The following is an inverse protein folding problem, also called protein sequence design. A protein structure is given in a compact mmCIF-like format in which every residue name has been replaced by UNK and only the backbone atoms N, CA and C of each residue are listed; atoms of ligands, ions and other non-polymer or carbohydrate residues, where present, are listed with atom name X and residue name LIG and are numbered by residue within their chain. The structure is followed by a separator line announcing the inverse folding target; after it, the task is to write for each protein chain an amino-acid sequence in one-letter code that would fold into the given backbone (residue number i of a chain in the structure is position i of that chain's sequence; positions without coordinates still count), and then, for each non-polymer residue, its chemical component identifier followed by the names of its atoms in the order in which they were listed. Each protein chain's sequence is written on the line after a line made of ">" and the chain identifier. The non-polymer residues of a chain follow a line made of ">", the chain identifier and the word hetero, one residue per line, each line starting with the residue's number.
data_IF_942878165942
#
_entry.id   IF_942878165942
#
_cell.length_a   1.000
_cell.length_b   1.000
_cell.length_c   1.000
_cell.angle_alpha   90.00
_cell.angle_beta   90.00
_cell.angle_gamma   90.00
#
_symmetry.space_group_name_H-M   'P 1'
#
loop_
_entity.id
_entity.type
_entity.pdbx_description
1 polymer ?
#
# COMPACT_ATOMS: atom_id res chain seq x y z
N UNK A 1 0.36 19.92 -9.32
CA UNK A 1 0.24 19.39 -10.44
C UNK A 1 -0.92 18.53 -10.51
N UNK A 2 -1.36 18.68 -11.82
CA UNK A 2 -2.37 16.96 -12.50
C UNK A 2 -1.78 16.28 -13.30
N UNK A 3 -1.72 15.33 -13.08
CA UNK A 3 -1.67 13.88 -14.76
C UNK A 3 -2.50 13.96 -14.80
N UNK A 4 -3.37 14.45 -16.29
CA UNK A 4 -4.36 14.34 -16.67
C UNK A 4 -4.87 13.13 -17.50
N UNK A 5 -3.89 12.14 -17.69
CA UNK A 5 -3.85 10.92 -18.64
C UNK A 5 -2.48 10.45 -17.87
N UNK A 6 -2.78 9.04 -17.58
CA UNK A 6 -1.17 7.91 -17.63
C UNK A 6 -1.91 6.74 -17.62
N UNK A 7 -1.01 5.72 -18.56
CA UNK A 7 -1.24 4.48 -18.11
C UNK A 7 0.36 3.59 -18.34
N UNK A 8 0.77 2.01 -18.23
CA UNK A 8 1.88 2.10 -18.83
C UNK A 8 2.79 1.91 -20.36
N UNK A 9 1.31 1.84 -20.89
CA UNK A 9 1.73 2.24 -22.22
C UNK A 9 1.06 3.01 -22.96
N UNK A 10 2.13 3.83 -24.05
CA UNK A 10 1.56 5.31 -24.84
C UNK A 10 0.30 4.54 -25.99
N UNK A 11 0.81 3.45 -25.99
CA UNK A 11 0.21 2.93 -27.49
C UNK A 11 -0.19 1.56 -27.20
N UNK A 12 -1.28 1.15 -26.78
CA UNK A 12 -1.76 -0.44 -26.89
C UNK A 12 -1.22 -1.25 -27.73
N UNK A 13 -1.11 -0.94 -29.35
CA UNK A 13 -1.00 -1.75 -30.37
C UNK A 13 1.12 -2.63 -30.18
N UNK A 14 1.26 -1.40 -29.40
CA UNK A 14 3.03 -1.68 -28.99
C UNK A 14 3.40 -2.89 -27.53
N UNK A 15 2.10 -2.98 -27.12
CA UNK A 15 1.54 -4.32 -26.01
C UNK A 15 1.81 -5.45 -26.04
N UNK A 16 2.52 -5.62 -27.09
CA UNK A 16 2.41 -7.15 -27.75
C UNK A 16 2.82 -8.45 -26.22
N UNK A 17 3.29 -7.96 -25.56
CA UNK A 17 3.07 -8.59 -24.06
C UNK A 17 1.71 -8.88 -23.31
N UNK A 18 0.94 -8.07 -23.56
CA UNK A 18 -0.29 -7.90 -23.05
C UNK A 18 -0.01 -7.72 -21.20
N UNK A 19 0.73 -7.01 -21.24
CA UNK A 19 1.23 -6.29 -20.15
C UNK A 19 0.33 -5.60 -19.21
N UNK A 20 0.03 -4.56 -19.90
CA UNK A 20 -1.25 -3.62 -19.00
C UNK A 20 -2.61 -4.45 -18.79
N UNK A 21 -3.15 -5.95 -18.95
CA UNK A 21 -4.25 -7.03 -18.48
C UNK A 21 -3.85 -8.06 -17.32
N UNK A 22 -2.33 -7.45 -16.93
CA UNK A 22 -1.72 -8.80 -16.15
C UNK A 22 -1.78 -8.02 -14.76
N UNK A 23 -1.80 -8.78 -13.51
CA UNK A 23 -0.82 -8.59 -12.66
C UNK A 23 -0.06 -7.36 -12.78
N UNK A 24 1.09 -7.46 -13.24
CA UNK A 24 1.77 -7.06 -13.02
C UNK A 24 1.80 -5.49 -13.04
N UNK A 25 0.67 -5.02 -14.24
CA UNK A 25 0.55 -3.88 -14.60
C UNK A 25 -0.39 -3.10 -13.12
N UNK A 26 -1.04 -4.16 -12.36
CA UNK A 26 -2.16 -3.63 -10.98
C UNK A 26 -0.81 -3.27 -9.69
N UNK A 27 0.68 -3.92 -10.08
CA UNK A 27 1.45 -3.44 -9.46
C UNK A 27 1.82 -2.12 -9.46
N UNK A 28 2.69 -2.09 -10.60
CA UNK A 28 2.76 -0.77 -11.38
C UNK A 28 1.62 0.26 -11.09
N UNK A 29 0.55 0.02 -11.32
CA UNK A 29 -0.45 0.87 -11.54
C UNK A 29 -0.46 1.37 -9.65
N UNK A 30 -0.35 0.46 -8.55
CA UNK A 30 -0.94 0.95 -7.10
C UNK A 30 0.73 1.76 -7.39
N UNK A 31 1.81 1.24 -7.43
CA UNK A 31 2.84 2.04 -7.18
C UNK A 31 2.98 3.39 -7.64
N UNK A 32 2.46 3.57 -8.56
CA UNK A 32 2.51 4.83 -9.73
C UNK A 32 1.95 5.89 -8.59
N UNK A 33 0.43 5.71 -8.24
CA UNK A 33 0.01 6.44 -7.35
C UNK A 33 0.32 6.60 -6.38
N UNK A 34 0.86 5.68 -5.35
CA UNK A 34 1.43 6.25 -4.35
C UNK A 34 2.91 7.48 -4.67
N UNK A 35 3.42 7.04 -5.41
CA UNK A 35 4.61 8.11 -5.82
C UNK A 35 4.05 9.38 -6.44
N UNK A 36 2.98 9.65 -7.33
CA UNK A 36 2.43 10.68 -7.33
C UNK A 36 1.95 11.61 -6.45
N UNK A 37 1.43 10.73 -5.10
CA UNK A 37 1.11 11.36 -4.20
C UNK A 37 2.06 11.86 -3.06
N UNK A 38 2.85 11.17 -3.07
CA UNK A 38 4.56 11.30 -2.63
C UNK A 38 5.02 12.90 -2.85
N UNK A 39 5.07 12.79 -4.38
CA UNK A 39 5.32 14.09 -5.32
C UNK A 39 4.58 15.64 -5.21
N UNK A 40 3.20 15.36 -4.69
CA UNK A 40 2.40 15.84 -4.59
C UNK A 40 1.59 16.63 -6.20
N UNK A 41 1.14 14.94 -6.63
CA UNK A 41 0.34 15.22 -7.74
C UNK A 41 -1.15 15.52 -7.09
N UNK A 42 -1.61 16.52 -7.24
CA UNK A 42 -3.36 16.31 -7.29
C UNK A 42 -4.36 16.17 -7.65
N UNK A 43 -4.20 15.97 -8.65
CA UNK A 43 -5.24 14.74 -9.28
C UNK A 43 -4.04 13.84 -10.61
N UNK A 44 -4.62 12.79 -10.48
CA UNK A 44 -4.12 11.64 -11.76
C UNK A 44 -5.22 11.06 -12.18
N UNK A 45 -5.47 10.64 -13.56
CA UNK A 45 -6.62 10.30 -14.17
C UNK A 45 -6.00 9.47 -14.95
N UNK A 46 -6.39 8.00 -14.77
CA UNK A 46 -5.66 6.72 -15.45
C UNK A 46 -6.65 6.76 -16.86
N UNK A 47 -6.04 6.51 -17.87
CA UNK A 47 -6.57 5.89 -19.32
C UNK A 47 -6.90 4.68 -19.77
N UNK A 48 -7.82 4.22 -19.36
CA UNK A 48 -8.82 4.39 -19.69
C UNK A 48 -10.22 3.60 -18.54
N UNK A 49 -11.20 3.68 -18.24
CA UNK A 49 -12.19 3.34 -17.43
C UNK A 49 -12.53 2.02 -18.55
N UNK A 50 -13.12 2.16 -19.50
CA UNK A 50 -13.41 1.29 -20.02
C UNK A 50 -13.31 1.31 -21.58
N UNK A 51 -12.62 -0.03 -22.61
CA UNK A 51 -11.55 0.15 -23.75
C UNK A 51 -12.63 -1.16 -24.73
N UNK A 52 -11.73 -1.19 -26.15
CA UNK A 52 -12.10 -2.31 -26.84
C UNK A 52 -11.31 -2.40 -27.15
N UNK A 53 -10.89 -4.14 -27.41
CA UNK A 53 -9.33 -4.73 -27.17
C UNK A 53 -8.75 -4.03 -28.65
N UNK A 54 -7.54 -3.89 -28.64
CA UNK A 54 -6.80 -3.98 -29.96
C UNK A 54 -6.70 -5.11 -30.76
N UNK A 55 -5.76 -5.14 -31.48
CA UNK A 55 -5.41 -6.27 -32.74
C UNK A 55 -4.26 -7.47 -31.77
N UNK A 56 -3.45 -7.02 -31.19
CA UNK A 56 -2.74 -7.88 -30.37
C UNK A 56 -3.12 -8.39 -28.65
N UNK A 57 -5.00 -8.11 -28.72
CA UNK A 57 -5.64 -8.56 -27.53
C UNK A 57 -5.21 -7.70 -26.59
N UNK A 58 -4.14 -6.98 -26.29
CA UNK A 58 -4.63 -6.05 -25.35
C UNK A 58 -5.28 -5.21 -24.96
N UNK A 59 -5.53 -4.34 -23.98
CA UNK A 59 -6.60 -3.34 -23.57
C UNK A 59 -6.06 -2.39 -22.71
N UNK A 60 -6.54 -0.64 -22.73
CA UNK A 60 -5.88 0.23 -21.82
C UNK A 60 -7.45 0.31 -20.49
N UNK A 61 -8.25 -0.34 -20.69
CA UNK A 61 -9.16 -0.27 -20.13
C UNK A 61 -9.48 -1.29 -18.59
N UNK A 62 -9.59 -0.26 -18.14
CA UNK A 62 -10.11 -1.10 -16.54
C UNK A 62 -10.79 -2.06 -16.53
N UNK A 63 -12.05 -2.14 -17.37
CA UNK A 63 -12.46 -3.03 -18.07
C UNK A 63 -12.99 -3.18 -19.49
N UNK A 64 -12.84 -4.50 -19.85
CA UNK A 64 -13.14 -4.81 -21.42
C UNK A 64 -14.44 -4.73 -21.92
N UNK A 65 -14.60 -3.59 -22.59
CA UNK A 65 -16.46 -3.28 -23.22
C UNK A 65 -16.79 -4.63 -23.90
N UNK A 66 -15.73 -5.70 -24.34
CA UNK A 66 -15.88 -6.25 -25.33
C UNK A 66 -16.69 -8.08 -24.56
N UNK A 67 -16.18 -7.88 -23.12
CA UNK A 67 -16.45 -9.24 -22.62
C UNK A 67 -17.04 -8.27 -21.21
N UNK A 68 -18.21 -8.39 -21.59
CA UNK A 68 -19.56 -7.92 -20.36
C UNK A 68 -18.69 -7.15 -19.28
N UNK A 69 -18.12 -5.99 -19.75
CA UNK A 69 -17.36 -5.04 -18.25
C UNK A 69 -16.27 -5.91 -17.72
N UNK A 70 -15.87 -7.22 -18.19
CA UNK A 70 -14.40 -7.54 -17.31
C UNK A 70 -13.85 -6.76 -16.80
N UNK A 71 -13.38 -6.97 -15.43
CA UNK A 71 -12.37 -6.07 -14.56
C UNK A 71 -11.29 -6.67 -14.83
N UNK A 72 -10.15 -6.07 -15.46
CA UNK A 72 -8.98 -6.56 -15.82
C UNK A 72 -8.21 -5.85 -14.20
N UNK A 73 -6.82 -7.04 -13.69
CA UNK A 73 -6.17 -6.63 -12.60
C UNK A 73 -6.12 -4.87 -11.80
N UNK A 74 -5.96 -4.41 -12.98
CA UNK A 74 -5.41 -2.56 -12.34
C UNK A 74 -6.65 -2.24 -12.08
N UNK A 75 -8.21 -2.72 -12.49
CA UNK A 75 -9.14 -2.13 -11.79
C UNK A 75 -9.23 -1.94 -10.33
N UNK A 76 -8.77 -3.27 -9.80
CA UNK A 76 -8.94 -3.36 -8.76
C UNK A 76 -7.76 -2.66 -7.26
N UNK A 77 -6.75 -2.15 -7.80
CA UNK A 77 -6.08 -1.08 -7.26
C UNK A 77 -6.67 0.24 -6.72
N UNK A 78 -7.94 0.36 -7.85
CA UNK A 78 -8.67 1.69 -7.25
C UNK A 78 -9.51 1.50 -5.85
N UNK A 79 -9.86 0.82 -5.74
CA UNK A 79 -10.70 0.54 -4.26
C UNK A 79 -10.03 0.62 -3.78
N UNK A 80 -8.48 -0.18 -3.12
CA UNK A 80 -7.90 -0.19 -2.97
C UNK A 80 -7.17 0.78 -2.37
N UNK A 81 -6.82 1.90 -3.26
CA UNK A 81 -6.51 3.62 -2.77
C UNK A 81 -7.59 4.25 -2.50
N UNK A 82 -8.90 4.33 -3.01
CA UNK A 82 -10.60 4.64 -2.01
C UNK A 82 -10.81 4.38 -0.87
N UNK A 83 -10.18 3.19 0.05
CA UNK A 83 -9.93 3.09 1.50
C UNK A 83 -8.79 3.57 2.15
N UNK A 84 -7.96 3.70 1.28
CA UNK A 84 -6.56 4.11 1.67
C UNK A 84 -6.44 5.34 2.97
N UNK A 85 -7.85 6.23 2.99
CA UNK A 85 -7.60 7.39 3.61
C UNK A 85 -7.17 9.02 3.01
N UNK A 86 -6.94 9.85 3.59
CA UNK A 86 -7.59 11.19 2.55
C UNK A 86 -5.81 12.01 2.90
N UNK A 87 -5.25 11.57 4.12
CA UNK A 87 -3.39 12.15 4.44
C UNK A 87 -2.80 10.83 4.30
N UNK A 88 -1.99 11.29 3.43
CA UNK A 88 -0.67 10.09 3.22
C UNK A 88 0.41 10.93 4.85
N UNK A 89 0.79 10.01 5.15
CA UNK A 89 1.79 9.85 6.33
C UNK A 89 3.55 9.61 5.64
N UNK A 90 4.42 10.09 6.17
CA UNK A 90 5.86 9.37 5.82
C UNK A 90 5.67 7.94 6.27
N UNK A 91 6.27 7.40 5.34
CA UNK A 91 6.31 5.72 6.06
C UNK A 91 8.31 5.46 5.51
N UNK A 92 8.82 4.42 6.76
CA UNK A 92 9.71 3.77 7.12
C UNK A 92 9.88 2.46 6.22
N UNK A 93 10.70 2.11 5.46
CA UNK A 93 10.33 1.04 5.21
C UNK A 93 11.79 0.51 4.92
N UNK A 94 12.07 -1.08 5.16
CA UNK A 94 13.40 -1.55 5.46
C UNK A 94 13.83 -2.18 4.06
N UNK A 95 12.89 -2.69 3.36
CA UNK A 95 12.82 -3.20 2.34
C UNK A 95 13.17 -1.90 0.77
N UNK A 96 14.12 -2.83 0.21
CA UNK A 96 13.90 -1.91 -1.23
C UNK A 96 12.56 -2.10 -2.00
N UNK A 97 12.05 -0.80 -2.02
CA UNK A 97 11.11 -0.46 -2.88
C UNK A 97 10.89 -0.44 -4.47
N UNK A 98 12.39 -0.15 -4.88
CA UNK A 98 12.12 -0.77 -6.06
C UNK A 98 11.74 -2.22 -6.89
N UNK A 99 12.67 -2.76 -5.35
CA UNK A 99 12.60 -4.81 -6.02
C UNK A 99 11.89 -5.71 -5.42
N UNK A 100 11.43 -4.93 -4.13
CA UNK A 100 10.81 -5.86 -3.14
C UNK A 100 9.52 -5.22 -2.87
N UNK A 101 9.25 -3.94 -1.61
CA UNK A 101 8.31 -3.91 -1.24
C UNK A 101 7.96 -2.33 -1.25
N UNK A 102 7.17 -1.91 -2.00
CA UNK A 102 6.83 -0.62 -2.07
C UNK A 102 5.89 -0.42 -0.66
N UNK A 103 5.71 0.69 0.45
CA UNK A 103 5.11 0.45 1.20
C UNK A 103 4.37 2.36 1.22
N UNK A 104 2.91 2.35 1.64
CA UNK A 104 2.42 3.44 1.95
C UNK A 104 1.86 3.68 2.87
N UNK A 105 1.97 4.69 3.77
CA UNK A 105 0.91 4.98 5.13
C UNK A 105 0.41 6.04 4.99
N UNK A 106 -1.16 5.73 5.73
CA UNK A 106 -2.51 6.92 5.50
C UNK A 106 -2.81 6.66 6.80
N UNK A 107 -3.77 8.12 6.83
CA UNK A 107 -4.38 7.73 7.79
C UNK A 107 -5.93 8.55 7.45
N UNK A 108 -6.91 7.66 8.02
CA UNK A 108 -8.56 8.37 7.61
C UNK A 108 -9.11 9.00 8.97
N UNK A 109 -8.32 9.00 9.93
CA UNK A 109 -8.83 9.58 11.56
C UNK A 109 -7.73 9.71 12.45
N UNK A 110 -8.08 10.07 13.29
CA UNK A 110 -7.00 10.33 14.55
C UNK A 110 -7.09 9.15 14.79
N UNK A 111 -7.90 7.63 14.67
CA UNK A 111 -7.46 6.41 15.50
C UNK A 111 -7.78 5.42 14.31
N UNK A 112 -7.68 6.03 13.23
CA UNK A 112 -7.78 4.86 12.07
C UNK A 112 -6.42 5.54 10.89
N UNK A 113 -5.68 4.10 10.28
CA UNK A 113 -4.37 4.31 9.99
C UNK A 113 -4.30 3.12 9.15
N UNK A 114 -3.41 3.61 8.12
CA UNK A 114 -3.68 2.15 6.59
C UNK A 114 -2.12 2.23 6.57
N UNK A 115 -2.19 0.71 5.97
CA UNK A 115 -0.64 0.87 5.14
C UNK A 115 -0.92 -0.17 3.87
N UNK A 116 -0.87 0.78 2.66
CA UNK A 116 -0.98 -0.13 1.19
C UNK A 116 0.91 -1.04 1.14
N UNK A 117 0.55 -1.85 0.92
CA UNK A 117 2.16 -2.83 0.33
C UNK A 117 1.87 -2.91 -0.54
N UNK A 118 3.18 -3.33 -1.23
CA UNK A 118 2.90 -3.76 -2.94
C UNK A 118 4.11 -4.88 -3.00
N UNK A 119 4.03 -5.97 -3.01
CA UNK A 119 5.28 -7.05 -2.75
C UNK A 119 5.30 -7.81 -4.03
N UNK A 120 6.55 -6.56 -4.83
CA UNK A 120 6.64 -7.77 -6.62
C UNK A 120 7.52 -9.10 -6.19
N UNK A 121 7.77 -9.65 -5.32
CA UNK A 121 8.26 -10.73 -5.16
C UNK A 121 7.67 -11.70 -5.61
N UNK A 122 7.98 -12.72 -5.72
CA UNK A 122 7.50 -14.28 -5.93
C UNK A 122 7.05 -14.60 -4.59
N UNK A 123 7.74 -14.49 -3.39
CA UNK A 123 8.12 -15.22 -2.28
C UNK A 123 6.78 -13.90 -1.15
N UNK A 124 6.18 -14.74 0.04
CA UNK A 124 6.13 -13.71 0.78
C UNK A 124 6.65 -12.75 1.57
N UNK A 125 6.50 -11.66 2.32
CA UNK A 125 7.62 -11.44 2.65
C UNK A 125 7.08 -10.83 3.95
N UNK A 126 7.49 -11.20 5.42
CA UNK A 126 7.17 -11.42 6.57
C UNK A 126 7.97 -10.00 7.33
N UNK A 127 7.18 -9.05 7.77
CA UNK A 127 7.45 -7.70 8.33
C UNK A 127 6.53 -7.75 9.84
N UNK A 128 7.41 -7.03 10.32
CA UNK A 128 6.69 -6.04 11.52
C UNK A 128 6.16 -4.78 11.26
N UNK A 129 5.07 -4.50 11.39
CA UNK A 129 4.22 -2.91 11.15
C UNK A 129 4.29 -2.72 12.82
N UNK A 130 4.62 -0.86 12.48
CA UNK A 130 4.57 -0.17 14.23
C UNK A 130 4.07 0.94 13.28
N UNK A 131 3.50 1.79 14.20
CA UNK A 131 2.77 2.98 14.22
C UNK A 131 3.23 3.99 15.03
N UNK A 132 3.79 4.48 15.01
CA UNK A 132 4.75 5.58 16.37
C UNK A 132 4.05 6.74 16.36
N UNK A 133 3.23 6.59 18.03
CA UNK A 133 2.79 7.96 18.37
C UNK A 133 3.16 9.14 18.54
N UNK A 134 3.03 9.92 18.75
CA UNK A 134 3.37 10.97 19.97
C UNK A 134 4.34 10.90 21.30
N UNK A 135 4.11 9.75 21.64
CA UNK A 135 4.26 9.65 23.03
C UNK A 135 4.88 8.17 22.69
N UNK A 136 5.23 7.46 21.87
CA UNK A 136 5.82 6.41 21.52
C UNK A 136 4.87 5.16 20.79
N UNK A 137 5.29 4.16 20.16
CA UNK A 137 4.43 3.45 19.37
C UNK A 137 2.65 3.16 19.94
N UNK A 138 1.78 3.42 19.06
CA UNK A 138 0.41 3.03 19.40
C UNK A 138 -0.07 1.96 19.49
N UNK A 139 -0.90 1.77 20.37
CA UNK A 139 -1.55 0.19 20.88
C UNK A 139 -2.35 -0.27 19.39
N UNK A 140 -2.01 -0.91 18.30
CA UNK A 140 -2.92 -1.67 17.28
C UNK A 140 -4.00 -2.68 17.96
N UNK A 141 -5.43 -2.32 18.12
CA UNK A 141 -6.28 -2.75 19.01
C UNK A 141 -7.54 -3.91 17.52
N UNK A 142 -7.28 -3.72 16.67
CA UNK A 142 -8.10 -4.37 15.31
C UNK A 142 -7.67 -3.91 14.04
N UNK A 143 -8.26 -4.50 12.98
CA UNK A 143 -8.35 -3.90 11.63
C UNK A 143 -8.84 -4.79 10.27
N UNK A 144 -8.49 -4.39 9.75
CA UNK A 144 -9.30 -5.64 8.30
C UNK A 144 -7.73 -5.44 7.72
N UNK A 145 -8.02 -6.24 6.29
CA UNK A 145 -7.23 -6.58 5.17
C UNK A 145 -7.79 -6.46 4.38
N UNK A 146 -7.82 -5.94 3.10
CA UNK A 146 -7.90 -5.75 1.56
C UNK A 146 -6.90 -6.24 0.72
N UNK A 147 -6.81 -7.12 -0.26
CA UNK A 147 -6.07 -7.54 -0.77
C UNK A 147 -6.42 -7.96 -1.97
N UNK A 148 -5.37 -7.50 -3.51
CA UNK A 148 -5.51 -7.86 -4.55
C UNK A 148 -4.50 -9.08 -4.28
N UNK A 149 -4.43 -10.11 -5.50
CA UNK A 149 -3.17 -10.78 -5.20
C UNK A 149 -3.31 -11.68 -6.60
N UNK A 150 -2.19 -11.85 -7.41
CA UNK A 150 -1.85 -12.42 -8.59
C UNK A 150 -1.31 -13.64 -8.72
N UNK A 151 -1.44 -14.93 -9.26
CA UNK A 151 -0.45 -16.20 -8.94
C UNK A 151 0.51 -16.28 -9.78
N UNK A 152 1.22 -15.41 -10.47
CA UNK A 152 1.87 -14.59 -11.17
C UNK A 152 1.98 -12.91 -12.12
N UNK A 153 3.52 -12.57 -12.02
CA UNK A 153 3.57 -10.94 -12.84
C UNK A 153 2.25 -10.98 -13.73
N UNK A 154 2.47 -12.33 -14.54
CA UNK A 154 1.64 -12.42 -16.31
C UNK A 154 0.39 -12.58 -15.77
N UNK A 155 -0.31 -12.85 -14.90
CA UNK A 155 -1.63 -13.40 -14.47
C UNK A 155 -2.26 -12.55 -15.08
N UNK A 156 -3.16 -12.95 -15.58
CA UNK A 156 -4.44 -12.29 -16.33
C UNK A 156 -5.70 -12.39 -15.56
N UNK A 157 -6.28 -13.09 -14.70
CA UNK A 157 -6.50 -13.44 -13.51
C UNK A 157 -5.77 -12.93 -12.44
N UNK A 158 -6.80 -12.80 -11.36
CA UNK A 158 -6.29 -12.31 -9.69
C UNK A 158 -7.68 -12.43 -8.75
N UNK A 159 -7.04 -12.25 -8.07
CA UNK A 159 -8.19 -12.52 -6.86
C UNK A 159 -8.26 -11.11 -6.35
N UNK A 160 -9.71 -10.98 -5.74
CA UNK A 160 -9.79 -9.73 -4.95
C UNK A 160 -10.80 -9.89 -3.08
N UNK A 161 -9.19 -10.43 -1.97
CA UNK A 161 -10.05 -10.50 -1.24
C UNK A 161 -10.49 -11.97 -0.94
N UNK A 162 -9.66 -12.94 -1.83
CA UNK A 162 -9.88 -14.37 -1.80
C UNK A 162 -10.84 -14.66 -3.11
N UNK A 163 -11.66 -13.59 -3.54
CA UNK A 163 -12.81 -13.75 -4.47
C UNK A 163 -12.02 -13.62 -5.66
N UNK A 164 -12.61 -15.04 -6.79
CA UNK A 164 -12.34 -14.92 -8.12
C UNK A 164 -13.25 -14.13 -9.19
N UNK A 165 -13.19 -12.94 -9.59
CA UNK A 165 -14.59 -12.21 -10.12
C UNK A 165 -15.55 -11.84 -9.31
N UNK A 166 -15.28 -10.60 -8.44
CA UNK A 166 -16.20 -10.42 -7.16
C UNK A 166 -17.45 -9.68 -7.89
N UNK A 167 -18.45 -9.45 -7.59
CA UNK A 167 -19.46 -8.63 -7.33
C UNK A 167 -18.98 -7.04 -7.58
N UNK A 168 -19.82 -6.34 -8.64
CA UNK A 168 -19.32 -5.16 -9.39
C UNK A 168 -19.18 -3.80 -8.11
N UNK A 169 -19.79 -4.47 -7.06
CA UNK A 169 -20.01 -3.46 -5.89
C UNK A 169 -19.34 -4.23 -4.56
N UNK A 170 -18.54 -5.35 -4.92
CA UNK A 170 -17.58 -5.84 -3.81
C UNK A 170 -18.60 -6.49 -3.30
N UNK A 171 -19.13 -6.52 -2.50
CA UNK A 171 -20.06 -7.47 -1.60
C UNK A 171 -19.93 -8.88 -1.37
N UNK A 172 -19.58 -9.57 -2.44
CA UNK A 172 -19.54 -10.51 -1.61
C UNK A 172 -17.39 -11.03 -1.61
N UNK A 173 -16.94 -9.77 -1.35
CA UNK A 173 -15.12 -9.44 -1.39
C UNK A 173 -15.09 -8.53 -0.29
N UNK A 174 -15.65 -8.45 0.81
CA UNK A 174 -15.54 -7.54 1.60
C UNK A 174 -14.31 -7.60 2.28
N UNK A 175 -13.95 -6.48 3.25
CA UNK A 175 -12.54 -6.27 4.05
C UNK A 175 -12.36 -8.03 4.83
N UNK A 176 -11.61 -8.40 4.93
CA UNK A 176 -10.95 -9.48 5.50
C UNK A 176 -10.75 -9.16 7.49
N UNK A 177 -11.00 -9.73 8.40
CA UNK A 177 -10.67 -9.34 9.39
C UNK A 177 -9.11 -9.70 10.20
N UNK A 178 -8.21 -8.92 10.62
CA UNK A 178 -6.95 -8.98 11.25
C UNK A 178 -7.14 -10.19 12.56
N UNK A 179 -6.19 -10.97 12.30
CA UNK A 179 -5.99 -11.66 13.95
C UNK A 179 -5.23 -10.97 14.66
N UNK A 180 -6.00 -10.06 15.87
CA UNK A 180 -5.61 -9.38 16.81
C UNK A 180 -5.79 -9.91 18.06
N UNK A 181 -5.54 -10.74 18.84
CA UNK A 181 -5.84 -11.51 20.07
C UNK A 181 -6.15 -10.55 21.22
N UNK A 182 -4.85 -9.24 21.23
CA UNK A 182 -4.46 -8.13 22.10
C UNK A 182 -3.99 -7.56 21.64
N UNK A 183 -4.55 -6.55 21.84
CA UNK A 183 -3.35 -4.70 22.01
C UNK A 183 -1.81 -5.28 21.85
N UNK A 184 -1.49 -4.84 20.36
CA UNK A 184 0.09 -4.60 20.51
C UNK A 184 0.31 -3.40 19.87
N UNK A 185 1.55 -2.93 20.33
CA UNK A 185 2.58 -2.01 19.80
C UNK A 185 3.49 -2.47 18.12
N UNK A 186 3.47 -3.62 17.95
CA UNK A 186 4.01 -4.32 16.94
C UNK A 186 3.52 -5.44 16.44
N UNK A 187 2.38 -5.11 14.98
CA UNK A 187 1.48 -6.32 14.28
C UNK A 187 2.94 -7.08 13.38
N UNK A 188 2.84 -8.35 13.26
CA UNK A 188 3.35 -9.32 12.39
C UNK A 188 2.61 -9.71 11.44
N UNK A 189 3.18 -9.13 10.01
CA UNK A 189 2.04 -9.21 8.82
C UNK A 189 2.65 -10.01 7.71
N UNK A 190 2.21 -11.08 7.02
CA UNK A 190 2.98 -11.86 5.86
C UNK A 190 2.54 -11.36 4.70
N UNK A 191 3.10 -10.44 3.87
CA UNK A 191 2.48 -10.01 2.60
C UNK A 191 2.66 -11.23 1.72
N UNK A 192 1.45 -11.24 0.89
CA UNK A 192 1.63 -12.42 -0.37
C UNK A 192 2.30 -12.18 -1.03
N UNK A 193 2.95 -13.08 -2.12
CA UNK A 193 3.85 -12.47 -3.14
C UNK A 193 2.68 -11.97 -4.33
N UNK A 194 3.33 -11.22 -5.40
CA UNK A 194 2.80 -10.87 -6.36
C UNK A 194 1.41 -10.12 -5.73
N UNK A 195 1.54 -8.89 -4.99
CA UNK A 195 0.10 -8.44 -4.04
C UNK A 195 -0.03 -6.71 -3.77
N UNK A 196 -1.21 -6.21 -3.81
CA UNK A 196 -1.15 -5.18 -3.45
C UNK A 196 -2.05 -5.52 -2.09
N UNK A 197 -1.70 -5.02 -0.99
CA UNK A 197 -2.69 -5.53 0.44
C UNK A 197 -2.83 -3.81 1.60
N UNK A 198 -3.82 -3.41 1.35
CA UNK A 198 -4.18 -2.47 1.98
C UNK A 198 -4.81 -3.09 3.69
N UNK A 199 -3.36 -2.84 4.29
CA UNK A 199 -3.84 -3.02 6.11
C UNK A 199 -4.73 -1.84 6.45
N UNK A 200 -5.71 -2.04 7.28
CA UNK A 200 -6.55 -0.72 7.60
C UNK A 200 -6.70 -0.53 9.09
N UNK A 201 -5.61 -0.31 9.83
CA UNK A 201 -5.38 -0.46 11.61
C UNK A 201 -6.18 0.84 12.51
N UNK A 202 -6.88 0.11 13.32
CA UNK A 202 -7.46 0.62 14.71
C UNK A 202 -6.34 0.85 15.79
N UNK A 203 -6.16 2.07 16.46
CA UNK A 203 -5.15 2.39 17.20
C UNK A 203 -5.89 2.98 18.43
N UNK A 204 -5.31 3.09 19.45
CA UNK A 204 -5.46 3.58 20.59
C UNK A 204 -4.68 4.07 21.57
N UNK A 205 -4.93 4.81 22.42
CA UNK A 205 -3.77 5.52 23.25
C UNK A 205 -2.72 4.80 24.14
N UNK A 206 -2.07 4.14 24.23
CA UNK A 206 -1.60 3.16 24.98
C UNK A 206 -0.95 3.20 26.32
N UNK A 207 -1.80 3.96 26.76
CA UNK A 207 -1.80 3.92 28.67
C UNK A 207 -2.06 3.15 29.43
N UNK A 208 -1.57 1.83 28.72
CA UNK A 208 -1.67 0.51 29.48
C UNK A 208 -0.05 -0.21 29.97
N UNK A 209 0.64 0.92 28.93
CA UNK A 209 2.22 -0.02 29.86
C UNK A 209 2.99 1.51 30.29
N UNK A 210 3.30 1.55 31.65
CA UNK A 210 4.64 3.30 31.80
C UNK A 210 5.73 2.45 31.11
N UNK A 211 6.23 2.65 30.08
CA UNK A 211 7.91 3.00 29.76
C UNK A 211 8.58 3.23 30.69
N UNK A 212 9.19 1.63 31.88
CA UNK A 212 10.92 1.92 32.69
C UNK A 212 11.98 1.79 31.58
N UNK A 213 12.53 2.88 31.14
CA UNK A 213 13.44 2.98 30.66
C UNK A 213 13.84 4.72 30.42
N UNK A 214 14.59 5.53 31.30
CA UNK A 214 14.72 6.26 31.16
C UNK A 214 16.17 6.18 30.20
N UNK A 215 16.41 6.78 28.69
CA UNK A 215 17.40 7.19 28.12
C UNK A 215 18.42 8.50 28.34
N UNK A 216 19.65 7.88 29.19
CA UNK A 216 20.69 8.76 29.15
C UNK A 216 21.02 9.63 28.00
N UNK A 217 20.67 10.77 27.89
CA UNK A 217 21.01 11.57 26.95
C UNK A 217 22.79 12.25 27.11
N UNK A 218 23.30 11.73 25.88
CA UNK A 218 25.18 11.78 26.06
C UNK A 218 24.88 13.51 25.04
N UNK A 219 24.88 14.91 26.05
CA UNK A 219 25.18 15.87 24.83
C UNK A 219 26.01 16.06 23.95
N UNK A 220 25.95 16.00 22.77
CA UNK A 220 26.45 16.19 21.70
C UNK A 220 26.68 17.93 21.42
N UNK A 221 27.68 18.51 21.73
CA UNK A 221 27.84 20.46 21.58
C UNK A 221 28.39 20.54 19.99
N UNK A 222 27.31 20.72 19.22
CA UNK A 222 27.57 22.05 18.00
C UNK A 222 27.09 21.24 17.00
N UNK A 223 25.61 21.79 16.93
CA UNK A 223 24.86 21.38 15.53
C UNK A 223 23.79 22.45 15.14
N UNK A 224 24.02 22.98 14.27
CA UNK A 224 23.41 24.18 13.20
C UNK A 224 22.11 24.28 13.45
N UNK A 225 21.11 25.27 13.99
CA UNK A 225 19.79 25.56 14.19
C UNK A 225 18.98 25.07 12.76
N UNK A 226 19.45 25.44 11.47
CA UNK A 226 19.31 24.74 10.09
C UNK A 226 18.86 23.85 9.65
N UNK A 227 19.04 22.63 10.46
CA UNK A 227 19.09 21.20 10.14
C UNK A 227 17.56 20.53 10.13
N UNK A 228 16.93 19.82 9.07
CA UNK A 228 15.73 18.94 9.85
C UNK A 228 16.25 17.79 10.34
N UNK A 229 15.44 17.69 11.20
CA UNK A 229 15.71 16.28 12.29
C UNK A 229 15.55 15.05 11.26
N UNK A 230 17.07 14.48 10.77
CA UNK A 230 16.79 12.92 10.27
C UNK A 230 16.67 12.43 11.26
N UNK A 231 15.78 11.92 11.80
CA UNK A 231 15.36 10.40 12.38
C UNK A 231 16.16 9.42 11.43
N UNK A 232 17.29 8.87 12.10
CA UNK A 232 18.14 7.75 11.56
C UNK A 232 17.30 6.94 12.79
N UNK A 233 16.50 5.59 11.96
CA UNK A 233 16.26 4.18 13.35
C UNK A 233 17.70 3.48 13.21
N UNK A 234 17.64 3.33 14.35
CA UNK A 234 18.92 2.49 14.99
C UNK A 234 18.25 0.85 15.19
N UNK A 235 17.53 0.32 13.70
CA UNK A 235 17.28 -1.21 13.87
C UNK A 235 18.61 -1.72 13.75
N UNK A 236 18.33 -2.87 15.00
CA UNK A 236 18.78 -4.16 14.80
C UNK A 236 18.92 -4.29 13.41
N UNK A 237 20.05 -5.09 12.86
CA UNK A 237 20.71 -5.55 11.92
C UNK A 237 19.77 -6.62 11.17
N UNK A 238 19.01 -6.75 11.43
CA UNK A 238 18.02 -8.66 11.29
C UNK A 238 16.50 -8.31 11.18
N UNK A 239 15.71 -7.38 11.57
CA UNK A 239 14.72 -7.35 11.65
C UNK A 239 14.07 -6.52 11.13
N UNK A 240 13.32 -6.97 9.78
CA UNK A 240 12.22 -6.22 8.44
C UNK A 240 11.25 -5.55 9.33
N UNK A 241 11.02 -3.87 9.09
CA UNK A 241 10.52 -3.32 9.89
C UNK A 241 9.58 -2.20 9.10
N UNK A 242 8.58 -1.77 8.83
CA UNK A 242 7.80 -1.04 8.62
C UNK A 242 7.48 0.12 9.97
N UNK A 243 7.37 1.47 9.30
CA UNK A 243 6.98 2.70 10.59
C UNK A 243 6.20 3.79 10.37
N UNK A 244 5.18 3.93 10.77
CA UNK A 244 4.59 5.19 10.98
C UNK A 244 4.54 5.67 11.89
N UNK A 245 4.71 7.45 11.66
CA UNK A 245 5.00 8.50 12.60
C UNK A 245 3.74 9.08 12.53
N UNK A 246 2.84 9.22 13.48
CA UNK A 246 1.73 9.71 13.81
C UNK A 246 2.24 11.41 14.15
N UNK A 247 1.43 11.89 13.01
CA UNK A 247 1.70 13.47 12.84
C UNK A 247 0.52 14.19 14.29
N UNK A 248 1.03 14.20 15.22
CA UNK A 248 -0.16 15.20 16.42
C UNK A 248 -0.20 16.67 15.17
N UNK A 249 -1.13 16.94 15.12
CA UNK A 249 -1.77 18.40 14.92
C UNK A 249 -1.21 19.43 16.44
#
# INVERSE_FOLDING_TARGET
>A
VGVTEYNLFSVQDQDNGQVMTRAINALYLADTIGRMVEEGIVIANQWDLANGRAGNGTEYGLMHEDNNYYRTPQYYVFPLWEHFGNTLLPTISTFDAGTELSVYGGQSSADSYSILAINKTAAPLRTTVTINGGTGPAQIRAGTVEQLQGVSLEAQAVTYNGVTDPADDLSDAPPLPLTITAPTNALTYDFPPYAVTLLRLQVGDGTGATPTATPTATTVSGADPTATPTLVPTAAADAQAIYLPVVTR
#
